data_IF_564876412558
#
_entry.id   IF_564876412558
#
_cell.length_a   1.000
_cell.length_b   1.000
_cell.length_c   1.000
_cell.angle_alpha   90.00
_cell.angle_beta   90.00
_cell.angle_gamma   90.00
#
_symmetry.space_group_name_H-M   'P 1'
#
loop_
_entity.id
_entity.type
_entity.pdbx_description
1 polymer ?
#
# COMPACT_ATOMS: atom_id res chain seq x y z
N UNK A 1 7.14 -33.95 13.19
CA UNK A 1 6.55 -33.39 12.97
C UNK A 1 7.10 -31.64 12.29
N UNK A 2 6.71 -31.53 10.71
CA UNK A 2 7.08 -30.45 10.03
C UNK A 2 6.57 -29.44 11.13
N UNK A 3 7.21 -28.35 11.24
CA UNK A 3 7.36 -26.64 11.67
C UNK A 3 6.37 -26.31 10.68
N UNK A 4 4.94 -25.81 10.96
CA UNK A 4 3.71 -24.94 10.14
C UNK A 4 4.68 -23.83 9.82
N UNK A 5 4.93 -23.69 8.53
CA UNK A 5 5.60 -22.36 7.85
C UNK A 5 4.59 -21.59 8.20
N UNK A 6 4.61 -20.12 9.25
CA UNK A 6 3.86 -19.49 9.49
C UNK A 6 3.99 -18.71 7.44
N UNK A 7 3.50 -18.49 7.60
CA UNK A 7 2.68 -17.02 6.29
C UNK A 7 3.43 -15.99 6.98
N UNK A 8 4.25 -15.05 5.75
CA UNK A 8 4.73 -14.19 6.42
C UNK A 8 3.41 -13.00 6.24
N UNK A 9 3.16 -12.00 7.03
CA UNK A 9 2.13 -11.57 6.92
C UNK A 9 1.76 -10.36 6.34
N UNK A 10 0.95 -10.43 5.22
CA UNK A 10 0.26 -9.49 4.49
C UNK A 10 0.60 -7.92 4.65
N UNK A 11 1.12 -7.10 4.00
CA UNK A 11 1.33 -5.67 4.21
C UNK A 11 0.50 -4.92 3.76
N UNK A 12 0.12 -3.84 3.95
CA UNK A 12 -1.02 -2.71 3.63
C UNK A 12 0.11 -2.21 2.25
N UNK A 13 1.39 -2.50 2.37
CA UNK A 13 1.87 -2.36 0.73
C UNK A 13 2.08 -3.30 -0.28
N UNK A 14 1.54 -4.51 0.01
CA UNK A 14 1.65 -5.60 -0.79
C UNK A 14 0.03 -5.50 -1.25
N UNK A 15 -0.71 -5.65 -0.35
CA UNK A 15 -2.27 -5.11 -1.20
C UNK A 15 -2.49 -3.57 -1.77
N UNK A 16 -2.09 -2.63 -1.86
CA UNK A 16 -1.76 -1.34 -2.78
C UNK A 16 -0.99 -1.90 -4.04
N UNK A 17 -0.19 -3.24 -4.20
CA UNK A 17 0.27 -3.26 -5.13
C UNK A 17 -0.52 -4.58 -5.70
N UNK A 18 -0.84 -5.65 -5.35
CA UNK A 18 -1.35 -6.73 -5.53
C UNK A 18 -3.05 -6.36 -6.06
N UNK A 19 -3.29 -5.49 -5.20
CA UNK A 19 -5.21 -6.17 -5.57
C UNK A 19 -5.26 -4.17 -6.57
N UNK A 20 -4.58 -3.17 -6.09
CA UNK A 20 -4.88 -2.14 -7.29
C UNK A 20 -3.98 -1.95 -7.92
N UNK A 21 -2.76 -1.79 -8.26
CA UNK A 21 -1.54 -0.83 -8.93
C UNK A 21 -1.57 -2.37 -9.91
N UNK A 22 -1.49 -3.63 -9.66
CA UNK A 22 -1.28 -4.33 -10.92
C UNK A 22 -2.38 -4.89 -11.88
N UNK A 23 -2.98 -4.87 -11.26
CA UNK A 23 -5.03 -4.67 -12.10
C UNK A 23 -4.89 -3.91 -12.94
N UNK A 24 -4.59 -2.79 -12.75
CA UNK A 24 -4.91 -1.10 -13.17
C UNK A 24 -3.66 -0.95 -14.20
N UNK A 25 -2.58 -1.38 -13.81
CA UNK A 25 -1.57 -1.35 -14.92
C UNK A 25 -0.95 -0.23 -14.34
N UNK A 26 -0.30 -0.12 -13.32
CA UNK A 26 -0.51 1.57 -12.45
C UNK A 26 0.94 1.44 -12.04
N UNK A 27 2.15 2.00 -12.52
CA UNK A 27 3.60 1.64 -12.60
C UNK A 27 3.89 2.47 -10.84
N UNK A 28 4.98 2.53 -10.33
CA UNK A 28 5.03 3.16 -8.82
C UNK A 28 5.41 4.46 -9.22
N UNK A 29 6.20 5.18 -10.75
CA UNK A 29 6.13 6.26 -10.76
C UNK A 29 5.14 6.61 -11.49
N UNK A 30 4.03 5.81 -12.13
CA UNK A 30 2.57 7.00 -12.33
C UNK A 30 2.39 7.01 -11.72
N UNK A 31 1.81 5.98 -10.21
CA UNK A 31 0.85 6.77 -8.78
C UNK A 31 1.59 7.58 -7.87
N UNK A 32 2.88 7.70 -8.15
CA UNK A 32 3.83 8.75 -7.56
C UNK A 32 4.07 9.99 -8.42
N UNK A 33 3.82 9.85 -9.41
CA UNK A 33 3.25 11.38 -10.18
C UNK A 33 1.88 11.95 -9.70
N UNK A 34 0.89 10.89 -9.74
CA UNK A 34 -0.66 10.92 -9.56
C UNK A 34 -1.17 11.61 -8.25
N UNK A 35 -0.20 11.05 -7.23
CA UNK A 35 -0.39 11.55 -5.88
C UNK A 35 0.52 12.57 -5.59
N UNK A 36 1.11 13.02 -6.34
CA UNK A 36 2.03 14.07 -6.14
C UNK A 36 3.08 14.14 -5.14
N UNK A 37 3.49 12.54 -4.51
CA UNK A 37 4.70 12.51 -3.94
C UNK A 37 6.05 12.24 -4.56
N UNK A 38 7.20 11.57 -4.23
CA UNK A 38 8.40 11.62 -4.38
C UNK A 38 8.35 9.73 -4.96
N UNK A 39 9.01 9.19 -5.63
CA UNK A 39 8.71 7.95 -6.00
C UNK A 39 9.03 6.93 -4.74
N UNK A 40 10.22 7.00 -4.29
CA UNK A 40 10.46 6.63 -3.35
C UNK A 40 9.39 6.34 -2.16
N UNK A 41 8.71 7.50 -2.06
CA UNK A 41 7.68 6.94 -0.70
C UNK A 41 6.96 5.60 -1.51
N UNK A 42 6.57 6.00 -2.87
CA UNK A 42 5.27 4.70 -3.27
C UNK A 42 5.85 3.38 -3.19
N UNK A 43 7.48 3.32 -3.43
CA UNK A 43 8.77 2.37 -3.47
C UNK A 43 8.67 1.93 -2.05
N UNK A 44 8.92 2.68 -1.01
CA UNK A 44 8.78 2.05 0.20
C UNK A 44 7.55 1.52 0.54
N UNK A 45 6.57 2.06 1.03
CA UNK A 45 5.04 1.61 1.12
C UNK A 45 4.83 0.26 0.43
N UNK A 46 5.60 -0.38 -1.09
CA UNK A 46 4.88 -1.02 -1.49
C UNK A 46 5.93 -2.67 -0.95
N UNK A 47 7.03 -1.89 -0.50
CA UNK A 47 8.27 -3.12 -0.44
C UNK A 47 8.16 -3.28 1.62
N UNK A 48 6.88 -2.61 2.17
CA UNK A 48 6.85 -2.79 3.74
C UNK A 48 8.12 -2.40 4.74
N UNK A 49 8.21 -1.01 3.95
CA UNK A 49 9.17 -0.45 3.94
C UNK A 49 8.90 0.94 4.89
N UNK A 50 8.33 1.40 4.85
CA UNK A 50 7.26 2.54 4.94
C UNK A 50 5.78 2.65 5.39
N UNK A 51 5.18 2.76 6.31
CA UNK A 51 3.75 2.95 6.60
C UNK A 51 3.17 3.66 5.89
N UNK A 52 1.81 3.67 5.66
CA UNK A 52 0.70 4.43 5.28
C UNK A 52 0.34 4.99 6.25
N UNK A 53 0.94 6.33 6.23
CA UNK A 53 0.19 7.32 7.25
C UNK A 53 -1.81 7.94 6.87
N UNK A 54 -1.71 8.69 7.35
CA UNK A 54 -3.11 9.64 6.97
C UNK A 54 -3.14 10.80 5.74
N UNK A 55 -1.81 11.41 5.43
CA UNK A 55 -1.90 11.85 4.02
C UNK A 55 -1.58 11.03 3.53
N UNK A 56 -0.89 9.66 3.24
CA UNK A 56 -0.87 8.77 1.82
C UNK A 56 -2.79 8.61 2.15
N UNK A 57 -3.28 7.91 3.05
CA UNK A 57 -4.45 7.56 2.58
C UNK A 57 -5.23 8.32 2.39
N UNK A 58 -5.23 9.15 2.62
CA UNK A 58 -5.94 10.99 1.97
C UNK A 58 -5.93 11.13 0.47
N UNK A 59 -4.40 10.57 0.00
CA UNK A 59 -3.99 11.15 -0.96
C UNK A 59 -4.46 9.54 -2.21
N UNK A 60 -4.50 8.30 -1.60
CA UNK A 60 -4.94 6.80 -2.06
C UNK A 60 -6.64 6.84 -2.11
N UNK A 61 -7.07 7.71 -1.24
CA UNK A 61 -8.79 7.71 -1.36
C UNK A 61 -9.31 8.45 -2.88
N UNK A 62 -8.60 10.08 -3.04
CA UNK A 62 -8.55 10.56 -4.22
C UNK A 62 -8.23 9.87 -5.56
N UNK A 63 -7.61 9.49 -5.12
CA UNK A 63 -7.02 8.30 -6.24
C UNK A 63 -7.84 7.54 -6.97
N UNK A 64 -7.98 6.43 -5.75
CA UNK A 64 -8.86 4.82 -6.01
C UNK A 64 -10.63 5.04 -5.86
N UNK A 65 -10.74 5.86 -5.17
CA UNK A 65 -11.98 6.01 -4.56
C UNK A 65 -12.41 5.25 -3.11
N UNK A 66 -11.28 4.88 -2.51
CA UNK A 66 -11.57 4.04 -1.48
C UNK A 66 -11.07 4.59 -0.61
N UNK A 67 -11.97 4.72 0.60
CA UNK A 67 -12.00 5.56 2.11
C UNK A 67 -10.70 5.37 2.43
N UNK A 68 -10.12 6.90 2.94
CA UNK A 68 -8.91 6.60 3.85
C UNK A 68 -8.90 5.63 4.87
N UNK A 69 -10.12 5.64 5.36
CA UNK A 69 -10.04 4.60 6.76
C UNK A 69 -10.00 3.10 6.35
N UNK A 70 -10.26 2.87 5.05
CA UNK A 70 -9.80 1.33 4.47
C UNK A 70 -7.96 0.98 5.02
N UNK A 71 -7.51 2.22 4.34
CA UNK A 71 -5.95 2.13 3.96
C UNK A 71 -5.46 2.13 5.41
N UNK A 72 -5.76 3.23 6.26
CA UNK A 72 -5.53 3.26 7.53
C UNK A 72 -5.48 1.89 8.88
N UNK A 73 -6.79 1.43 8.48
CA UNK A 73 -7.20 -0.05 9.19
C UNK A 73 -6.00 -1.11 8.60
N UNK A 74 -5.55 -1.33 7.46
CA UNK A 74 -5.16 -1.92 6.94
C UNK A 74 -3.50 -2.04 7.83
N UNK A 75 -3.04 -0.72 7.90
CA UNK A 75 -1.78 -0.61 8.63
C UNK A 75 -2.11 -0.72 9.86
N UNK A 76 -3.21 -0.13 10.74
CA UNK A 76 -3.60 -1.15 12.01
C UNK A 76 -3.66 -2.35 11.98
N UNK A 77 -3.89 -2.90 11.05
CA UNK A 77 -3.91 -4.69 11.28
C UNK A 77 -2.88 -5.02 11.17
N UNK A 78 -1.95 -4.76 10.16
CA UNK A 78 -0.58 -5.01 10.30
C UNK A 78 0.50 -4.39 11.57
N UNK A 79 0.39 -3.60 12.52
CA UNK A 79 1.35 -2.57 13.02
C UNK A 79 0.97 -3.78 14.54
#
# INVERSE_FOLDING_TARGET
>A
MSAKKLLDPITPGEILREDFMEPLGISINRLSRDLSVPPNRISEIVNGKRSITADTALRLQRYFGIEAQFWLNLQTEYD
#
